data_IF_120677626260
#
_entry.id   IF_120677626260
#
_cell.length_a   1.000
_cell.length_b   1.000
_cell.length_c   1.000
_cell.angle_alpha   90.00
_cell.angle_beta   90.00
_cell.angle_gamma   90.00
#
_symmetry.space_group_name_H-M   'P 1'
#
loop_
_entity.id
_entity.type
_entity.pdbx_description
1 polymer ?
#
# COMPACT_ATOMS: atom_id res chain seq x y z
N UNK A 1 0.19 -8.98 -7.31
CA UNK A 1 -0.48 -7.98 -8.32
C UNK A 1 -1.89 -7.68 -8.57
N UNK A 2 -2.35 -6.39 -8.22
CA UNK A 2 -4.00 -5.96 -8.17
C UNK A 2 -3.39 -4.78 -9.62
N UNK A 3 -4.56 -5.00 -10.71
CA UNK A 3 -4.44 -4.07 -11.84
C UNK A 3 -6.08 -4.16 -11.65
N UNK A 4 -6.17 -3.06 -10.43
CA UNK A 4 -7.18 -2.30 -10.49
C UNK A 4 -7.50 -0.61 -10.65
N UNK A 5 -9.07 -0.42 -11.84
CA UNK A 5 -8.94 0.45 -12.10
C UNK A 5 -10.27 1.46 -11.06
N UNK A 6 -10.02 1.24 -10.08
CA UNK A 6 -10.27 1.77 -8.92
C UNK A 6 -10.25 0.92 -7.30
N UNK A 7 -9.51 1.38 -6.64
CA UNK A 7 -9.69 0.80 -5.09
C UNK A 7 -9.80 1.41 -4.02
N UNK A 8 -10.95 1.37 -3.42
CA UNK A 8 -11.40 2.28 -2.23
C UNK A 8 -10.26 2.68 -1.61
N UNK A 9 -9.59 1.91 -0.79
CA UNK A 9 -9.01 1.86 0.02
C UNK A 9 -7.23 0.49 0.10
N UNK A 10 -7.30 -0.18 -0.89
CA UNK A 10 -6.30 -1.40 -1.10
C UNK A 10 -5.94 -1.61 0.28
N UNK A 11 -7.01 -2.29 0.80
CA UNK A 11 -7.08 -3.34 2.05
C UNK A 11 -5.72 -4.35 1.40
N UNK A 12 -5.80 -5.10 0.68
CA UNK A 12 -4.60 -5.85 -0.14
C UNK A 12 -3.55 -5.52 0.08
N UNK A 13 -3.09 -4.29 -0.20
CA UNK A 13 -1.55 -4.05 -0.09
C UNK A 13 -1.17 -3.52 1.28
N UNK A 14 -1.94 -3.26 2.06
CA UNK A 14 -1.83 -3.60 3.52
C UNK A 14 -1.28 -4.30 3.95
N UNK A 15 -2.36 -6.01 4.03
CA UNK A 15 -2.24 -7.40 4.76
C UNK A 15 -1.05 -7.93 3.75
N UNK A 16 -0.41 -7.61 2.35
CA UNK A 16 0.83 -7.74 1.44
C UNK A 16 2.07 -7.13 2.46
N UNK A 17 1.72 -6.13 2.81
CA UNK A 17 3.32 -5.45 3.35
C UNK A 17 3.15 -6.16 4.96
N UNK A 18 2.36 -6.36 5.44
CA UNK A 18 2.15 -7.15 6.88
C UNK A 18 2.91 -8.29 6.88
N UNK A 19 2.52 -9.04 5.70
CA UNK A 19 3.45 -9.76 5.47
C UNK A 19 5.30 -10.38 5.05
N UNK A 20 5.62 -9.17 5.33
CA UNK A 20 6.83 -8.50 4.37
C UNK A 20 6.77 -8.89 2.95
N UNK A 21 5.58 -8.62 2.48
CA UNK A 21 5.79 -8.95 0.63
C UNK A 21 5.60 -7.71 0.42
N UNK A 22 6.73 -7.14 -0.39
CA UNK A 22 6.62 -6.04 -1.17
C UNK A 22 5.61 -6.22 -2.67
N UNK A 23 5.22 -4.93 -2.59
CA UNK A 23 4.29 -4.54 -3.44
C UNK A 23 4.47 -3.77 -4.46
N UNK A 24 4.02 -3.74 -5.69
CA UNK A 24 3.44 -2.82 -6.76
C UNK A 24 2.52 -2.89 -6.94
N UNK A 25 2.09 -1.60 -7.21
CA UNK A 25 0.64 -1.11 -7.83
C UNK A 25 0.70 0.77 -8.62
N UNK A 26 0.00 0.48 -9.56
CA UNK A 26 -0.38 1.76 -10.64
C UNK A 26 -0.70 2.92 -9.58
N UNK A 27 -0.19 3.99 -9.69
CA UNK A 27 -1.01 5.32 -9.49
C UNK A 27 -2.25 5.70 -9.63
N UNK A 28 -3.47 5.01 -9.34
CA UNK A 28 -4.61 5.07 -9.34
C UNK A 28 -5.00 5.87 -8.48
N UNK A 29 -5.92 6.94 -8.41
CA UNK A 29 -5.77 7.88 -7.64
C UNK A 29 -7.33 7.13 -6.66
N UNK A 30 -6.76 7.51 -5.63
CA UNK A 30 -7.11 6.04 -4.14
C UNK A 30 -6.43 6.11 -2.95
N UNK A 31 -6.71 5.35 -2.18
CA UNK A 31 -6.14 4.99 -1.01
C UNK A 31 -4.96 4.11 -1.03
N UNK A 32 -4.38 3.81 -2.50
CA UNK A 32 -3.18 3.94 -2.73
C UNK A 32 -1.96 4.49 -2.06
N UNK A 33 -2.20 5.89 -2.91
CA UNK A 33 -0.75 6.98 -3.06
C UNK A 33 -1.05 6.84 -1.55
N UNK A 34 -1.76 6.91 -0.39
CA UNK A 34 -1.81 7.18 1.16
C UNK A 34 -0.86 5.92 2.16
N UNK A 35 -1.25 4.67 1.31
CA UNK A 35 -0.51 3.72 2.13
C UNK A 35 0.76 3.67 1.36
N UNK A 36 1.67 3.92 0.11
CA UNK A 36 2.89 3.72 -0.28
C UNK A 36 3.11 5.11 -0.16
N UNK A 37 3.84 5.35 0.82
CA UNK A 37 4.84 6.26 1.26
C UNK A 37 6.21 6.43 1.50
N UNK A 38 6.55 7.45 1.53
CA UNK A 38 8.47 6.95 1.85
C UNK A 38 9.28 6.00 0.71
N UNK A 39 10.09 5.09 1.67
CA UNK A 39 10.24 4.31 0.50
C UNK A 39 9.63 3.35 -0.05
N UNK A 40 8.32 3.16 0.47
CA UNK A 40 7.07 1.92 -0.30
C UNK A 40 6.70 2.68 -1.48
N UNK A 41 6.96 4.16 -1.73
CA UNK A 41 6.55 4.85 -2.73
C UNK A 41 7.52 4.65 -4.40
N UNK A 42 8.04 3.85 -3.96
CA UNK A 42 9.04 2.80 -5.05
C UNK A 42 8.05 1.74 -5.77
N UNK A 43 6.58 1.45 -4.75
CA UNK A 43 6.20 0.58 -5.52
C UNK A 43 4.96 1.18 -6.56
N UNK A 44 4.91 2.68 -6.66
CA UNK A 44 4.37 2.97 -7.30
C UNK A 44 4.83 3.36 -8.71
N UNK A 45 4.32 2.34 -9.77
CA UNK A 45 4.29 2.35 -11.33
C UNK A 45 3.43 3.50 -11.95
N UNK A 46 3.59 4.20 -13.25
CA UNK A 46 2.87 5.38 -14.29
C UNK A 46 1.50 4.11 -14.01
N UNK A 47 0.54 4.69 -14.87
CA UNK A 47 -0.30 3.92 -15.01
C UNK A 47 -0.27 3.02 -16.43
N UNK A 48 0.60 3.01 -16.71
CA UNK A 48 0.87 2.14 -17.83
C UNK A 48 1.60 1.08 -17.41
N UNK A 49 1.35 -0.34 -18.63
CA UNK A 49 2.33 -1.77 -18.52
C UNK A 49 3.62 -1.90 -18.46
N UNK A 50 4.24 -0.63 -19.53
CA UNK A 50 5.60 -0.99 -19.16
C UNK A 50 6.46 -0.45 -18.08
N UNK A 51 5.75 0.85 -17.37
CA UNK A 51 6.61 0.98 -16.13
C UNK A 51 5.97 -0.18 -14.56
N UNK A 52 4.64 -0.41 -14.91
CA UNK A 52 4.74 -1.54 -13.43
C UNK A 52 5.62 -2.51 -14.09
N UNK A 53 5.92 -2.72 -15.26
CA UNK A 53 6.96 -4.03 -15.24
C UNK A 53 8.37 -3.82 -14.75
N UNK A 54 8.73 -2.52 -15.00
CA UNK A 54 10.10 -2.14 -14.53
C UNK A 54 10.16 -1.80 -12.99
N UNK A 55 8.79 -1.54 -12.19
CA UNK A 55 8.62 -1.05 -10.85
C UNK A 55 9.01 -2.30 -10.06
N UNK A 56 8.04 -3.73 -10.82
CA UNK A 56 8.19 -4.97 -10.05
C UNK A 56 9.68 -5.21 -9.73
N UNK A 57 10.29 -4.93 -11.32
CA UNK A 57 11.88 -6.00 -11.12
C UNK A 57 12.85 -4.81 -10.55
N UNK A 58 12.28 -3.84 -10.30
CA UNK A 58 13.39 -2.63 -9.41
C UNK A 58 12.85 -3.13 -7.86
N UNK A 59 11.44 -3.88 -7.41
CA UNK A 59 11.46 -3.95 -6.16
C UNK A 59 11.91 -5.69 -6.08
N UNK A 60 11.81 -6.27 -7.01
CA UNK A 60 12.27 -7.91 -6.81
C UNK A 60 13.69 -7.56 -6.66
N UNK A 61 14.51 -6.63 -7.23
CA UNK A 61 15.93 -6.75 -7.38
C UNK A 61 16.54 -6.00 -6.21
N UNK A 62 15.83 -4.91 -5.31
CA UNK A 62 16.04 -4.48 -4.18
C UNK A 62 14.68 -3.72 -3.77
N UNK A 63 14.26 -4.72 -2.81
CA UNK A 63 13.26 -4.75 -2.33
C UNK A 63 13.19 -3.51 -1.24
N UNK A 64 11.94 -2.67 -0.94
CA UNK A 64 12.35 -1.59 -0.10
C UNK A 64 11.99 -2.22 1.20
N UNK A 65 12.31 -1.21 1.96
CA UNK A 65 12.62 -1.78 3.57
C UNK A 65 10.85 -1.56 3.96
N UNK A 66 10.08 -2.37 4.76
CA UNK A 66 9.04 -2.48 5.03
C UNK A 66 9.17 -1.98 6.35
N UNK A 67 8.71 -0.95 6.69
CA UNK A 67 8.62 -0.07 8.23
C UNK A 67 7.04 -0.44 9.09
N UNK A 68 7.18 -1.47 9.80
CA UNK A 68 6.25 -1.75 10.68
C UNK A 68 5.58 -0.75 11.02
N UNK A 69 6.57 0.26 11.53
CA UNK A 69 5.72 1.18 11.80
C UNK A 69 4.57 2.22 11.35
N UNK A 70 4.93 2.19 10.20
CA UNK A 70 3.99 2.89 8.98
C UNK A 70 2.90 2.23 9.03
N UNK A 71 2.69 0.96 9.01
CA UNK A 71 1.53 0.04 9.03
C UNK A 71 0.83 0.13 10.09
N UNK A 72 1.11 0.05 11.16
CA UNK A 72 0.63 0.42 12.91
C UNK A 72 -0.80 0.67 12.86
N UNK A 73 -0.72 2.03 12.16
CA UNK A 73 -1.74 3.39 11.52
C UNK A 73 -2.84 2.33 10.94
N UNK A 74 -2.30 1.24 10.21
CA UNK A 74 -3.69 0.21 9.68
C UNK A 74 -4.05 -0.91 10.39
N UNK A 75 -3.57 -0.46 11.29
CA UNK A 75 -3.88 -2.49 12.44
C UNK A 75 -5.49 -2.08 12.83
N UNK A 76 -5.67 -3.50 12.76
CA UNK A 76 -7.40 -3.95 13.52
C UNK A 76 -7.37 -2.88 14.66
N UNK A 77 -6.51 -2.74 15.86
CA UNK A 77 -6.46 -2.04 17.37
C UNK A 77 -6.36 -0.41 16.76
N UNK A 78 -6.13 0.00 15.61
CA UNK A 78 -5.94 1.53 15.71
C UNK A 78 -7.48 1.96 15.48
N UNK A 79 -7.55 1.17 13.81
CA UNK A 79 -9.40 0.88 13.36
C UNK A 79 -10.58 0.99 14.19
N UNK A 80 -10.13 -0.40 15.50
CA UNK A 80 -11.39 -0.25 16.34
C UNK A 80 -11.29 0.62 17.25
N UNK A 81 -10.26 1.62 17.62
CA UNK A 81 -9.82 2.68 18.14
C UNK A 81 -10.86 3.39 17.69
N UNK A 82 -10.58 3.76 16.47
CA UNK A 82 -11.41 5.17 16.10
C UNK A 82 -12.45 4.83 15.41
N UNK A 83 -13.00 3.57 15.02
CA UNK A 83 -14.48 3.49 15.65
C UNK A 83 -15.21 2.96 16.69
N UNK A 84 -14.32 3.44 17.81
CA UNK A 84 -15.25 3.71 19.03
C UNK A 84 -15.38 5.16 19.34
N UNK A 85 -14.27 5.76 19.10
CA UNK A 85 -14.63 7.48 19.26
C UNK A 85 -15.69 7.68 18.03
N UNK A 86 -15.92 7.51 16.96
CA UNK A 86 -17.01 8.07 16.55
C UNK A 86 -18.30 7.70 17.01
N UNK A 87 -18.48 6.24 17.81
CA UNK A 87 -19.75 6.24 18.24
C UNK A 87 -20.15 7.30 19.44
N UNK A 88 -18.67 8.11 20.23
CA UNK A 88 -19.17 8.69 21.30
C UNK A 88 -18.82 10.56 20.55
N UNK A 89 -19.33 10.21 19.49
CA UNK A 89 -19.53 11.89 19.05
C UNK A 89 -20.79 12.00 19.09
#
# INVERSE_FOLDING_TARGET
MLSSDSEGFGNVIVEALLLNTPVASTRCPGGVTEILTGELARGLADLNGPALAQTMQSIYHNPPVIEQSALEKFSVDTICQQYRQLRRA
#
